data_IF_752983549685
#
_entry.id   IF_752983549685
#
_cell.length_a   1.000
_cell.length_b   1.000
_cell.length_c   1.000
_cell.angle_alpha   90.00
_cell.angle_beta   90.00
_cell.angle_gamma   90.00
#
_symmetry.space_group_name_H-M   'P 1'
#
loop_
_entity.id
_entity.type
_entity.pdbx_description
1 polymer ?
#
# COMPACT_ATOMS: atom_id res chain seq x y z
N UNK A 1 -0.50 32.05 -12.92
CA UNK A 1 0.13 30.73 -13.34
C UNK A 1 1.07 29.97 -12.34
N UNK A 2 0.77 29.00 -11.93
CA UNK A 2 1.61 28.33 -10.82
C UNK A 2 1.70 26.73 -12.03
N UNK A 3 3.00 26.39 -11.83
CA UNK A 3 2.84 25.15 -12.70
C UNK A 3 3.36 23.89 -11.58
N UNK A 4 3.01 22.56 -12.06
CA UNK A 4 3.00 21.56 -11.88
C UNK A 4 3.37 21.00 -10.17
N UNK A 5 2.45 20.52 -9.47
CA UNK A 5 3.13 19.49 -8.30
C UNK A 5 2.00 18.24 -8.42
N UNK A 6 2.35 17.38 -9.65
CA UNK A 6 1.51 16.19 -9.32
C UNK A 6 1.94 15.24 -8.62
N UNK A 7 1.71 14.80 -7.29
CA UNK A 7 2.28 14.68 -6.17
C UNK A 7 1.14 13.05 -6.28
N UNK A 8 1.24 12.05 -6.77
CA UNK A 8 0.62 10.99 -5.79
C UNK A 8 1.08 10.28 -4.51
N UNK A 9 0.06 10.38 -3.59
CA UNK A 9 0.94 10.19 -2.51
C UNK A 9 -0.38 8.81 -2.43
N UNK A 10 -0.14 7.25 -2.28
CA UNK A 10 -0.55 6.63 -1.17
C UNK A 10 -0.48 6.15 0.19
N UNK A 11 -0.53 6.83 0.49
CA UNK A 11 -0.63 6.92 2.07
C UNK A 11 -1.61 5.92 2.64
N UNK A 12 -1.57 4.81 2.89
CA UNK A 12 -2.51 3.96 3.48
C UNK A 12 -2.01 3.53 5.26
N UNK A 13 -0.82 3.76 5.39
CA UNK A 13 -0.24 4.10 6.52
C UNK A 13 0.94 5.42 6.83
N UNK A 14 1.19 6.36 7.70
CA UNK A 14 2.06 7.21 7.51
C UNK A 14 3.66 6.71 7.36
N UNK A 15 3.62 4.97 7.92
CA UNK A 15 4.63 4.18 7.82
C UNK A 15 5.04 3.63 6.90
N UNK A 16 5.62 3.28 6.50
CA UNK A 16 6.05 2.22 5.32
C UNK A 16 6.30 1.19 5.48
N UNK A 17 5.53 0.34 5.22
CA UNK A 17 5.73 -1.11 5.23
C UNK A 17 6.78 -1.88 4.45
N UNK A 18 7.56 -2.80 4.81
CA UNK A 18 8.60 -3.09 3.83
C UNK A 18 8.18 -4.90 4.19
N UNK A 19 7.82 -4.87 3.30
CA UNK A 19 7.85 -6.98 2.80
C UNK A 19 8.51 -7.75 2.15
N UNK A 20 9.29 -8.39 2.74
CA UNK A 20 10.87 -8.99 2.40
C UNK A 20 9.75 -10.38 2.12
N UNK A 21 10.29 -11.30 1.06
CA UNK A 21 10.29 -12.30 0.28
C UNK A 21 11.72 -13.20 0.30
N UNK A 22 11.41 -14.60 0.49
CA UNK A 22 12.62 -15.49 -0.07
C UNK A 22 12.72 -15.21 -1.73
N UNK A 23 14.35 -15.59 -1.89
CA UNK A 23 14.61 -15.70 -3.15
C UNK A 23 13.42 -16.48 -4.15
N UNK A 24 12.87 -17.18 -3.72
CA UNK A 24 12.11 -18.32 -4.52
C UNK A 24 10.72 -17.57 -4.96
N UNK A 25 10.67 -16.77 -4.11
CA UNK A 25 9.29 -16.08 -4.55
C UNK A 25 9.60 -14.93 -5.84
N UNK A 26 10.60 -15.06 -6.52
CA UNK A 26 11.13 -13.97 -7.66
C UNK A 26 9.98 -14.52 -9.06
N UNK A 27 9.06 -13.41 -9.41
CA UNK A 27 8.47 -13.97 -10.12
C UNK A 27 7.31 -13.77 -10.33
N UNK A 28 6.25 -13.88 -8.59
CA UNK A 28 5.27 -14.23 -8.29
C UNK A 28 4.63 -13.03 -8.10
N UNK A 29 3.21 -12.78 -7.98
CA UNK A 29 2.59 -11.35 -7.33
C UNK A 29 2.33 -11.42 -5.47
N UNK A 30 2.34 -9.67 -5.36
CA UNK A 30 1.86 -9.56 -4.27
C UNK A 30 0.49 -8.76 -4.72
N UNK A 31 -0.62 -9.42 -4.05
CA UNK A 31 -1.39 -8.48 -3.99
C UNK A 31 -1.77 -7.99 -2.50
N UNK A 32 -2.23 -6.68 -1.63
CA UNK A 32 -2.73 -6.06 -0.37
C UNK A 32 -3.81 -5.39 -0.61
N UNK A 33 -4.40 -4.87 0.30
CA UNK A 33 -5.67 -4.63 1.07
C UNK A 33 -5.24 -3.71 2.37
N UNK A 34 -5.99 -2.92 2.46
CA UNK A 34 -5.64 -1.81 3.81
C UNK A 34 -6.94 -1.46 3.86
N UNK A 35 -7.05 -1.50 5.33
CA UNK A 35 -8.27 -0.10 6.23
C UNK A 35 -7.65 0.54 7.43
N UNK A 36 -8.63 1.54 7.26
CA UNK A 36 -7.93 2.46 8.50
C UNK A 36 -8.33 2.12 9.69
N UNK A 37 -8.00 2.20 10.73
CA UNK A 37 -8.08 2.06 12.28
C UNK A 37 -8.15 3.05 13.10
N UNK A 38 -8.77 3.28 13.93
CA UNK A 38 -8.50 4.08 15.03
C UNK A 38 -8.81 4.39 16.46
N UNK A 39 -8.11 5.37 17.62
CA UNK A 39 -7.92 4.61 18.39
C UNK A 39 -8.97 4.06 19.13
N UNK A 40 -10.06 4.08 18.53
CA UNK A 40 -11.53 3.49 19.65
C UNK A 40 -11.78 1.92 18.75
N UNK A 41 -11.14 1.82 18.01
CA UNK A 41 -10.93 0.15 17.56
C UNK A 41 -12.41 0.32 16.35
N UNK A 42 -12.42 1.14 15.72
CA UNK A 42 -13.44 1.48 14.33
C UNK A 42 -12.78 1.41 13.58
N UNK A 43 -13.40 0.99 12.49
CA UNK A 43 -12.56 0.43 10.76
C UNK A 43 -13.33 0.89 9.94
N UNK A 44 -12.68 1.63 9.16
CA UNK A 44 -13.08 2.10 7.66
C UNK A 44 -13.08 0.71 6.69
N UNK A 45 -13.60 1.00 5.33
CA UNK A 45 -13.60 0.19 4.36
C UNK A 45 -12.87 -0.15 3.67
N UNK A 46 -12.70 -1.34 3.29
CA UNK A 46 -10.93 -2.19 2.45
C UNK A 46 -10.98 -0.77 1.11
N UNK A 47 -9.44 -0.55 1.48
CA UNK A 47 -8.72 -0.12 -0.26
C UNK A 47 -9.23 -0.72 -1.38
N UNK A 48 -9.05 -0.51 -2.69
CA UNK A 48 -8.96 -1.33 -3.73
C UNK A 48 -8.00 -2.47 -3.66
N UNK A 49 -7.79 -3.37 -4.30
CA UNK A 49 -6.63 -4.16 -4.37
C UNK A 49 -5.50 -3.84 -4.93
N UNK A 50 -3.86 -3.40 -4.21
CA UNK A 50 -3.37 -3.46 -5.49
C UNK A 50 -2.32 -4.74 -5.74
N UNK A 51 -2.11 -4.52 -6.49
CA UNK A 51 -0.78 -5.82 -7.12
C UNK A 51 0.61 -5.29 -7.40
N UNK A 52 1.69 -5.87 -7.04
CA UNK A 52 3.10 -6.30 -7.18
C UNK A 52 3.68 -6.89 -7.71
N UNK A 53 4.28 -7.05 -8.92
CA UNK A 53 5.39 -8.40 -8.84
C UNK A 53 6.31 -8.33 -8.11
N UNK A 54 7.25 -9.30 -7.85
CA UNK A 54 7.88 -9.52 -6.84
C UNK A 54 8.99 -9.56 -7.65
N UNK A 55 10.05 -8.86 -7.63
CA UNK A 55 11.41 -8.69 -8.54
C UNK A 55 12.74 -9.41 -8.21
#
# INVERSE_FOLDING_TARGET
MHPENRKFFGDYSNTRQIISFDSDAAGLSLTFVARWLNAKGQTGPWSNPVTVSIS
#
